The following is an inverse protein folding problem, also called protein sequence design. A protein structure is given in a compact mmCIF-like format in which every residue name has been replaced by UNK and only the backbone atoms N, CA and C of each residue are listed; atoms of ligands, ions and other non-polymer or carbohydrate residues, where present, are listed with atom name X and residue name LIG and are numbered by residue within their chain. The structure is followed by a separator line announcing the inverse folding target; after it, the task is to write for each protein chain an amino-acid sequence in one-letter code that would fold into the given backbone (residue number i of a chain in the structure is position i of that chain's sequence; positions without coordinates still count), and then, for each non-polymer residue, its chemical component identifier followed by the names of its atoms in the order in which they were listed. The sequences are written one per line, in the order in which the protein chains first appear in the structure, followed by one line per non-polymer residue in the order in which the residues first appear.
data_IF_801585627846
#
_entry.id   IF_801585627846
#
_cell.length_a   1.000
_cell.length_b   1.000
_cell.length_c   1.000
_cell.angle_alpha   90.00
_cell.angle_beta   90.00
_cell.angle_gamma   90.00
#
_symmetry.space_group_name_H-M   'P 1'
#
loop_
_entity.id
_entity.type
_entity.pdbx_description
1 polymer ?
#
# COMPACT_ATOMS: atom_id res chain seq x y z
N UNK A 1 -12.16 12.74 -29.51
CA UNK A 1 -12.49 12.88 -31.01
C UNK A 1 -11.85 13.28 -31.64
N UNK A 2 -11.28 14.48 -32.03
CA UNK A 2 -10.35 14.85 -33.69
C UNK A 2 -9.64 13.77 -34.33
N UNK A 3 -8.85 13.29 -33.09
CA UNK A 3 -7.23 12.33 -32.91
C UNK A 3 -8.22 10.97 -33.64
N UNK A 4 -9.22 10.53 -32.82
CA UNK A 4 -9.85 9.10 -33.12
C UNK A 4 -10.63 9.31 -34.79
N UNK A 5 -11.02 10.27 -34.60
CA UNK A 5 -11.84 10.68 -36.40
C UNK A 5 -10.97 10.33 -37.58
N UNK A 6 -9.34 10.84 -37.02
CA UNK A 6 -8.21 10.69 -38.11
C UNK A 6 -7.69 9.48 -37.83
N UNK A 7 -8.08 8.51 -37.08
CA UNK A 7 -7.62 6.81 -37.31
C UNK A 7 -6.21 6.64 -35.98
N UNK A 8 -6.18 8.19 -35.14
CA UNK A 8 -5.62 7.83 -33.75
C UNK A 8 -5.98 6.36 -33.44
N UNK A 9 -4.41 5.75 -32.87
CA UNK A 9 -4.92 4.60 -31.93
C UNK A 9 -5.58 4.92 -30.82
N UNK A 10 -6.25 4.37 -30.11
CA UNK A 10 -6.77 4.26 -28.60
C UNK A 10 -5.97 3.70 -27.76
N UNK A 11 -4.86 2.41 -28.20
CA UNK A 11 -4.58 1.86 -27.60
C UNK A 11 -2.73 2.10 -26.94
N UNK A 12 -2.62 3.32 -27.82
CA UNK A 12 -1.12 3.58 -27.46
C UNK A 12 -0.66 3.68 -26.47
N UNK A 13 -0.19 2.85 -24.69
CA UNK A 13 0.20 3.18 -23.73
C UNK A 13 1.31 3.89 -24.03
N UNK A 14 1.52 4.67 -22.86
CA UNK A 14 2.61 5.12 -22.66
C UNK A 14 3.97 4.20 -22.65
N UNK A 15 5.51 4.63 -22.85
CA UNK A 15 6.36 3.88 -22.75
C UNK A 15 7.17 3.77 -21.31
N UNK A 16 6.58 4.92 -20.56
CA UNK A 16 7.15 4.90 -18.98
C UNK A 16 6.10 3.93 -18.67
N UNK A 17 5.10 4.10 -18.26
CA UNK A 17 4.40 3.39 -17.37
C UNK A 17 3.14 2.17 -17.66
N UNK A 18 3.16 2.26 -19.15
CA UNK A 18 1.65 1.98 -19.63
C UNK A 18 1.05 2.46 -19.80
N UNK A 19 0.80 3.56 -19.30
CA UNK A 19 -0.68 4.30 -19.10
C UNK A 19 -1.00 4.77 -20.93
N UNK A 20 -3.07 3.55 -20.79
CA UNK A 20 -3.21 4.38 -22.13
C UNK A 20 -4.03 5.60 -22.19
N UNK A 21 -4.76 5.92 -23.39
CA UNK A 21 -5.63 7.30 -22.98
C UNK A 21 -6.88 6.85 -22.09
N UNK A 22 -7.57 5.48 -21.86
CA UNK A 22 -8.20 4.98 -21.11
C UNK A 22 -7.94 5.22 -20.10
N UNK A 23 -7.13 4.62 -19.56
CA UNK A 23 -6.67 4.44 -17.84
C UNK A 23 -6.90 5.92 -17.44
N UNK A 24 -5.67 6.94 -18.89
CA UNK A 24 -5.64 8.35 -18.48
C UNK A 24 -7.05 9.28 -18.18
N UNK A 25 -8.12 8.88 -18.83
CA UNK A 25 -9.37 9.51 -18.42
C UNK A 25 -10.14 9.52 -17.20
N UNK A 26 -10.03 8.68 -17.32
CA UNK A 26 -10.60 7.94 -15.54
C UNK A 26 -9.41 9.00 -14.46
N UNK A 27 -7.85 8.67 -14.57
CA UNK A 27 -6.79 9.01 -13.83
C UNK A 27 -7.08 10.82 -13.75
N UNK A 28 -6.97 11.69 -14.86
CA UNK A 28 -7.38 12.87 -15.32
C UNK A 28 -8.11 13.59 -14.02
N UNK A 29 -9.68 13.02 -14.13
CA UNK A 29 -10.51 12.79 -13.21
C UNK A 29 -10.44 13.11 -11.65
N UNK A 30 -9.37 12.03 -11.58
CA UNK A 30 -9.77 11.11 -9.92
C UNK A 30 -8.34 11.35 -9.58
N UNK A 31 -7.31 12.25 -10.17
CA UNK A 31 -5.88 12.29 -9.67
C UNK A 31 -5.78 13.10 -8.20
N UNK A 32 -4.74 12.92 -7.52
CA UNK A 32 -4.16 13.63 -6.47
C UNK A 32 -4.54 15.25 -6.58
N UNK A 33 -5.04 15.98 -5.62
CA UNK A 33 -5.03 17.85 -5.40
C UNK A 33 -3.25 17.95 -5.86
N UNK A 34 -3.06 18.60 -6.87
CA UNK A 34 -1.87 18.90 -6.88
C UNK A 34 -1.23 20.31 -5.51
N UNK A 35 -0.03 20.65 -5.51
CA UNK A 35 -0.11 21.94 -4.43
C UNK A 35 -0.29 23.00 -5.26
N UNK A 36 -0.61 23.35 -6.52
CA UNK A 36 -1.08 24.92 -6.92
C UNK A 36 -2.30 24.07 -7.88
N UNK A 37 -3.53 24.56 -6.93
CA UNK A 37 -4.70 24.61 -8.03
C UNK A 37 -4.63 24.74 -9.17
N UNK A 38 -4.60 23.71 -10.33
CA UNK A 38 -4.93 24.42 -11.69
C UNK A 38 -6.27 24.61 -11.97
N UNK A 39 -6.48 25.92 -11.82
CA UNK A 39 -8.08 26.56 -12.26
C UNK A 39 -8.54 26.37 -13.65
N UNK A 40 -9.86 26.00 -13.42
CA UNK A 40 -10.40 25.66 -14.60
C UNK A 40 -10.06 24.65 -16.17
N UNK A 41 -9.27 23.79 -15.72
CA UNK A 41 -8.81 22.95 -16.73
C UNK A 41 -10.26 22.10 -17.30
N UNK A 42 -10.92 21.70 -16.32
CA UNK A 42 -12.67 21.50 -16.59
C UNK A 42 -13.49 22.08 -17.25
N UNK A 43 -13.36 23.57 -16.95
CA UNK A 43 -14.31 24.59 -17.11
C UNK A 43 -14.33 24.79 -19.15
N UNK A 44 -13.47 24.51 -19.36
CA UNK A 44 -13.23 24.73 -20.84
C UNK A 44 -13.46 23.54 -21.45
N UNK A 45 -13.47 22.45 -21.12
CA UNK A 45 -13.81 21.50 -21.69
C UNK A 45 -15.21 21.01 -22.56
N UNK A 46 -15.33 20.41 -23.36
CA UNK A 46 -16.80 20.51 -24.05
C UNK A 46 -17.30 19.16 -23.96
N UNK A 47 -16.57 18.06 -23.44
CA UNK A 47 -16.73 16.41 -23.70
C UNK A 47 -16.28 16.16 -22.08
N UNK A 48 -16.93 15.40 -20.86
CA UNK A 48 -16.92 14.87 -19.96
C UNK A 48 -16.01 13.78 -19.97
N UNK A 49 -14.95 13.81 -18.82
CA UNK A 49 -14.68 12.35 -18.86
C UNK A 49 -15.08 10.67 -19.15
N UNK A 50 -16.60 10.80 -18.75
CA UNK A 50 -17.36 9.79 -19.49
C UNK A 50 -17.54 9.42 -20.77
N UNK A 51 -17.77 10.94 -21.86
CA UNK A 51 -17.80 11.02 -23.12
C UNK A 51 -16.42 10.37 -23.95
N UNK A 52 -15.57 10.90 -23.01
CA UNK A 52 -14.25 10.23 -23.68
C UNK A 52 -13.78 9.13 -24.13
N UNK A 53 -14.04 8.77 -22.51
CA UNK A 53 -13.98 6.72 -22.23
C UNK A 53 -14.85 6.02 -22.86
N UNK A 54 -16.21 6.62 -23.02
CA UNK A 54 -17.01 5.61 -24.33
C UNK A 54 -16.76 5.90 -25.58
N UNK A 55 -15.98 7.26 -25.75
CA UNK A 55 -15.57 7.44 -27.54
C UNK A 55 -14.23 6.38 -27.70
N UNK A 56 -13.07 6.36 -26.80
CA UNK A 56 -12.24 5.66 -26.54
C UNK A 56 -12.56 4.07 -27.04
N UNK A 57 -14.07 3.75 -26.13
CA UNK A 57 -14.24 2.71 -26.06
C UNK A 57 -14.56 2.05 -27.57
N UNK A 58 -15.45 3.00 -28.17
CA UNK A 58 -16.26 2.83 -29.26
C UNK A 58 -14.99 3.00 -30.24
N UNK A 59 -13.92 3.29 -29.93
CA UNK A 59 -12.62 3.50 -30.99
C UNK A 59 -11.70 1.97 -31.43
N UNK A 60 -12.33 1.30 -30.22
CA UNK A 60 -11.92 -0.33 -30.11
C UNK A 60 -10.80 0.08 -28.95
N UNK A 61 -10.52 0.69 -27.93
CA UNK A 61 -9.75 1.17 -26.46
C UNK A 61 -10.06 -0.67 -25.71
N UNK A 62 -8.60 -1.27 -25.26
CA UNK A 62 -8.45 -2.38 -24.83
C UNK A 62 -9.28 -2.03 -23.18
N UNK A 63 -10.49 -1.95 -22.26
CA UNK A 63 -10.52 -1.79 -21.09
C UNK A 63 -9.65 -2.51 -20.12
N UNK A 64 -9.29 -3.62 -20.43
CA UNK A 64 -8.52 -4.72 -19.35
C UNK A 64 -6.33 -4.26 -19.41
N UNK A 65 -6.44 -3.22 -20.72
CA UNK A 65 -5.24 -3.08 -20.65
C UNK A 65 -4.61 -2.44 -19.07
N UNK A 66 -3.21 -2.96 -18.80
CA UNK A 66 -2.70 -2.68 -17.31
C UNK A 66 -1.17 -2.02 -17.38
N UNK A 67 -1.36 -1.26 -16.41
CA UNK A 67 -0.20 -0.35 -15.70
C UNK A 67 0.64 -1.39 -15.60
N UNK A 68 2.04 -0.79 -16.31
CA UNK A 68 3.28 -1.12 -16.18
C UNK A 68 4.30 -0.76 -15.23
N UNK A 69 4.11 0.20 -14.18
CA UNK A 69 4.29 0.91 -13.31
C UNK A 69 3.45 1.35 -12.46
N UNK A 70 3.27 2.10 -11.16
CA UNK A 70 3.30 3.41 -10.46
C UNK A 70 3.01 4.88 -11.50
N UNK A 71 2.04 5.16 -11.69
CA UNK A 71 2.29 6.42 -12.00
C UNK A 71 2.58 7.63 -11.07
N UNK A 72 3.48 8.40 -11.48
CA UNK A 72 4.24 9.13 -11.06
C UNK A 72 2.71 10.06 -10.23
N UNK A 73 2.48 10.83 -9.37
CA UNK A 73 1.82 12.18 -8.28
C UNK A 73 2.70 13.10 -8.55
N UNK A 74 2.21 14.29 -8.88
CA UNK A 74 2.50 15.54 -8.05
C UNK A 74 1.86 15.23 -6.64
N UNK A 75 2.51 15.23 -5.54
CA UNK A 75 1.76 14.79 -4.57
C UNK A 75 2.53 16.08 -3.02
N UNK A 76 1.53 16.75 -3.17
CA UNK A 76 1.98 17.81 -1.86
C UNK A 76 2.91 17.33 -0.60
N UNK A 77 2.80 16.08 -0.49
CA UNK A 77 3.73 15.35 0.52
C UNK A 77 5.09 14.89 -0.25
N UNK A 78 5.51 14.79 -1.56
CA UNK A 78 6.42 14.35 -1.97
C UNK A 78 6.23 12.54 -1.36
N UNK A 79 5.65 12.49 -1.35
CA UNK A 79 5.74 10.82 -0.74
C UNK A 79 5.35 9.83 -2.15
N UNK A 80 5.80 9.11 -2.44
CA UNK A 80 5.78 7.97 -3.16
C UNK A 80 4.55 6.91 -2.67
N UNK A 81 3.73 6.29 -3.27
CA UNK A 81 2.37 5.12 -3.26
C UNK A 81 2.80 4.32 -1.92
N UNK A 82 3.40 3.29 -1.68
CA UNK A 82 3.34 2.63 -0.72
C UNK A 82 3.83 3.24 0.47
N UNK A 83 4.70 4.61 0.72
CA UNK A 83 5.09 4.65 2.37
C UNK A 83 3.87 5.80 2.74
N UNK A 84 3.25 6.43 1.52
CA UNK A 84 2.20 7.03 2.31
C UNK A 84 0.98 6.25 2.53
N UNK A 85 0.95 5.26 2.49
CA UNK A 85 -0.27 4.37 2.60
C UNK A 85 -1.24 4.55 1.49
N UNK A 86 -1.16 4.82 -0.52
CA UNK A 86 -1.84 4.47 -1.68
C UNK A 86 -1.10 2.87 -2.41
N UNK A 87 -2.49 2.45 -2.63
CA UNK A 87 -1.92 1.99 -3.42
C UNK A 87 -0.46 1.92 -4.23
N UNK A 88 0.28 0.62 -4.75
CA UNK A 88 0.85 0.33 -6.14
C UNK A 88 -0.06 0.45 -7.17
N UNK A 89 -0.29 1.16 -8.01
CA UNK A 89 -0.71 0.34 -9.48
C UNK A 89 -0.21 0.24 -10.71
N UNK A 90 0.72 -0.72 -10.15
CA UNK A 90 1.21 -1.63 -10.91
C UNK A 90 0.19 -2.82 -11.43
N UNK A 91 0.04 -3.20 -12.70
CA UNK A 91 -1.47 -4.19 -13.30
C UNK A 91 -2.50 -3.41 -12.87
N UNK A 92 -2.90 -2.02 -12.60
CA UNK A 92 -3.89 -1.69 -12.38
C UNK A 92 -4.69 -1.38 -13.55
N UNK A 93 -5.85 -1.65 -14.14
CA UNK A 93 -6.44 -1.41 -15.43
C UNK A 93 -7.23 -0.15 -15.11
N UNK A 94 -7.94 0.23 -16.00
CA UNK A 94 -9.11 1.80 -16.00
C UNK A 94 -10.51 1.05 -14.93
N UNK A 95 -10.47 -0.22 -15.40
CA UNK A 95 -12.20 -0.37 -13.66
C UNK A 95 -11.28 -0.59 -12.67
N UNK A 96 -10.00 -1.14 -11.92
CA UNK A 96 -9.24 -0.66 -10.67
C UNK A 96 -9.43 0.87 -10.39
N UNK A 97 -9.07 1.59 -11.04
CA UNK A 97 -8.72 2.78 -11.04
C UNK A 97 -10.04 3.54 -10.60
N UNK A 98 -11.14 2.86 -11.40
CA UNK A 98 -12.35 4.23 -11.37
C UNK A 98 -12.94 3.51 -9.81
N UNK A 99 -12.71 1.87 -9.62
CA UNK A 99 -13.41 1.32 -8.26
C UNK A 99 -11.98 2.40 -6.93
N UNK A 100 -10.92 2.47 -7.46
CA UNK A 100 -10.03 3.49 -6.54
C UNK A 100 -10.65 4.74 -6.51
N UNK A 101 -11.15 5.22 -6.87
CA UNK A 101 -12.14 6.64 -7.24
C UNK A 101 -13.73 6.72 -6.58
N UNK A 102 -13.77 5.54 -5.90
CA UNK A 102 -15.19 5.09 -6.10
C UNK A 102 -16.34 5.48 -6.85
N UNK A 103 -15.82 5.99 -8.46
CA UNK A 103 -16.52 6.10 -9.82
C UNK A 103 -17.53 4.66 -10.29
N UNK A 104 -18.57 4.91 -9.61
CA UNK A 104 -19.59 3.85 -10.30
C UNK A 104 -19.76 3.68 -11.56
N UNK A 105 -20.45 5.13 -12.06
CA UNK A 105 -20.28 5.32 -13.46
C UNK A 105 -19.45 4.97 -14.40
N UNK A 106 -17.83 5.33 -14.04
CA UNK A 106 -16.79 4.54 -14.57
C UNK A 106 -16.83 3.00 -14.94
N UNK A 107 -17.37 2.30 -13.78
CA UNK A 107 -17.00 1.17 -13.40
C UNK A 107 -18.21 0.13 -14.30
N UNK A 108 -19.47 1.08 -14.19
CA UNK A 108 -20.76 0.42 -15.06
C UNK A 108 -20.19 0.58 -16.63
N UNK A 109 -19.43 1.77 -17.07
CA UNK A 109 -19.59 2.09 -18.61
C UNK A 109 -18.04 0.77 -19.23
N UNK A 110 -17.18 0.61 -18.16
CA UNK A 110 -16.24 -0.08 -18.20
C UNK A 110 -16.84 -1.68 -18.73
N UNK A 111 -17.62 -2.27 -17.43
CA UNK A 111 -17.90 -3.30 -17.83
C UNK A 111 -19.24 -3.46 -19.00
N UNK A 112 -19.86 -2.44 -19.23
CA UNK A 112 -20.43 -2.37 -20.21
C UNK A 112 -20.00 -2.73 -22.09
N UNK A 113 -18.56 -2.53 -21.87
CA UNK A 113 -17.62 -2.60 -22.68
C UNK A 113 -16.69 -3.63 -22.69
N UNK A 114 -17.02 -4.53 -21.54
CA UNK A 114 -16.30 -5.78 -21.68
C UNK A 114 -14.93 -5.89 -20.56
N UNK A 115 -14.87 -4.74 -19.76
CA UNK A 115 -13.70 -4.47 -18.92
C UNK A 115 -13.90 -6.01 -17.45
N UNK A 116 -12.90 -6.57 -17.69
CA UNK A 116 -13.06 -8.02 -16.23
C UNK A 116 -12.69 -7.34 -15.04
N UNK A 117 -13.68 -6.89 -14.19
CA UNK A 117 -13.70 -6.47 -13.06
C UNK A 117 -12.58 -7.14 -11.80
N UNK A 118 -12.17 -8.50 -12.14
CA UNK A 118 -11.62 -9.43 -11.32
C UNK A 118 -9.93 -9.36 -11.25
N UNK A 119 -9.93 -8.13 -12.49
CA UNK A 119 -8.27 -8.22 -12.52
C UNK A 119 -7.56 -6.97 -11.39
N UNK A 120 -6.76 -7.71 -10.70
CA UNK A 120 -5.93 -6.97 -9.35
C UNK A 120 -4.99 -6.38 -9.97
N UNK A 121 -4.14 -5.41 -9.23
CA UNK A 121 -2.73 -4.89 -8.94
C UNK A 121 -2.06 -5.88 -8.97
N UNK A 122 -0.61 -5.92 -9.05
CA UNK A 122 0.60 -6.81 -8.91
C UNK A 122 1.02 -6.95 -7.62
N UNK A 123 1.46 -8.18 -6.74
CA UNK A 123 1.71 -7.47 -5.55
C UNK A 123 3.51 -7.12 -6.03
N UNK A 124 4.29 -6.36 -5.16
CA UNK A 124 5.10 -5.85 -5.34
C UNK A 124 6.43 -6.96 -5.27
N UNK A 125 7.38 -6.91 -5.97
CA UNK A 125 8.79 -7.72 -5.30
C UNK A 125 8.11 -7.74 -3.76
N UNK A 126 8.14 -9.01 -3.44
CA UNK A 126 8.97 -8.49 -1.49
C UNK A 126 10.28 -7.86 -1.81
N UNK A 127 10.05 -6.56 -1.34
CA UNK A 127 10.86 -5.80 -1.36
C UNK A 127 11.26 -6.88 0.01
N UNK A 128 12.85 -7.49 -0.18
CA UNK A 128 13.57 -7.53 1.04
C UNK A 128 13.71 -5.96 1.53
N UNK A 129 12.49 -5.39 2.36
CA UNK A 129 13.19 -4.03 3.23
C UNK A 129 14.17 -5.04 3.81
N UNK A 130 15.59 -4.81 2.96
CA UNK A 130 16.68 -4.68 4.32
C UNK A 130 16.28 -3.60 5.50
N UNK A 131 16.14 -4.99 6.24
CA UNK A 131 15.35 -4.12 7.97
C UNK A 131 16.45 -3.29 7.84
N UNK A 132 16.03 -2.40 8.52
CA UNK A 132 16.74 -1.11 9.14
C UNK A 132 18.09 -2.08 10.29
N UNK A 133 18.27 -3.34 10.10
CA UNK A 133 19.49 -4.28 10.41
C UNK A 133 20.26 -4.42 9.40
N UNK A 134 19.31 -4.74 8.50
CA UNK A 134 20.49 -5.25 7.23
C UNK A 134 20.84 -3.67 6.88
N UNK A 135 20.41 -2.72 6.62
CA UNK A 135 20.91 -1.43 6.11
C UNK A 135 22.14 -1.04 6.96
N UNK A 136 21.78 -1.07 8.76
CA UNK A 136 22.91 -1.11 9.56
C UNK A 136 23.97 -1.55 9.15
N UNK A 137 23.75 -3.12 9.67
CA UNK A 137 24.68 -4.59 9.38
C UNK A 137 25.55 -3.93 7.46
N UNK A 138 24.90 -3.27 6.30
CA UNK A 138 25.52 -3.23 5.11
C UNK A 138 26.52 -2.12 5.29
N UNK A 139 25.87 -0.74 6.15
CA UNK A 139 26.97 0.27 6.50
C UNK A 139 28.21 -0.50 7.56
N UNK A 140 27.83 -1.00 8.17
CA UNK A 140 28.41 -1.48 9.69
C UNK A 140 29.74 -2.22 8.73
N UNK A 141 29.27 -3.74 7.91
CA UNK A 141 30.35 -4.18 7.29
C UNK A 141 31.02 -2.94 6.08
N UNK A 142 30.52 -2.11 5.66
CA UNK A 142 30.91 -1.36 4.90
C UNK A 142 32.19 -0.59 5.11
N UNK A 143 31.67 0.10 6.75
CA UNK A 143 32.34 0.67 7.60
C UNK A 143 33.51 -0.13 8.13
N UNK A 144 33.24 -1.58 8.48
CA UNK A 144 34.53 -1.82 9.18
C UNK A 144 35.39 -3.02 7.70
N UNK A 145 34.93 -3.01 6.63
CA UNK A 145 35.39 -3.24 5.01
C UNK A 145 36.76 -2.59 4.58
N UNK A 146 36.08 -1.12 5.40
CA UNK A 146 37.19 0.19 5.20
C UNK A 146 38.07 0.08 6.15
N UNK A 147 38.47 -0.56 6.63
CA UNK A 147 39.26 -1.38 8.10
C UNK A 147 40.43 -1.90 7.65
N UNK A 148 40.91 -1.80 6.41
CA UNK A 148 42.39 -2.56 6.49
C UNK A 148 43.33 -1.55 6.92
N UNK A 149 42.69 -0.52 7.01
CA UNK A 149 43.32 0.92 7.84
C UNK A 149 43.19 0.49 9.58
N UNK A 150 42.70 -0.28 9.91
CA UNK A 150 41.83 0.10 11.28
C UNK A 150 43.20 -1.02 12.13
N UNK A 151 43.35 -1.92 11.66
CA UNK A 151 44.18 -2.80 12.28
C UNK A 151 45.85 -2.31 12.75
N UNK A 152 45.95 -0.70 11.62
CA UNK A 152 47.09 -0.37 11.57
C UNK A 152 46.71 1.06 12.62
N UNK A 153 45.74 1.02 13.62
CA UNK A 153 45.93 2.60 14.03
C UNK A 153 46.05 1.88 15.70
N UNK A 154 46.78 2.50 16.03
CA UNK A 154 47.19 2.63 17.57
C UNK A 154 45.74 2.10 18.58
N UNK A 155 46.60 1.44 19.87
CA UNK A 155 45.17 0.80 20.61
C UNK A 155 44.31 1.99 20.92
N UNK A 156 44.31 3.00 20.94
CA UNK A 156 43.94 4.40 21.16
C UNK A 156 42.56 5.15 20.37
N UNK A 157 43.18 5.20 19.00
CA UNK A 157 42.53 5.16 18.48
C UNK A 157 41.52 4.18 17.84
N UNK A 158 41.56 2.55 17.79
CA UNK A 158 40.71 2.01 17.34
C UNK A 158 39.69 1.58 18.43
N UNK A 159 39.58 1.85 20.24
CA UNK A 159 38.90 2.32 21.38
C UNK A 159 38.23 3.33 21.16
N UNK A 160 38.54 4.30 20.79
CA UNK A 160 37.77 5.47 20.31
C UNK A 160 36.49 5.00 18.71
N UNK A 161 37.25 4.11 17.99
CA UNK A 161 36.04 4.04 16.47
C UNK A 161 35.18 3.17 17.04
N UNK A 162 35.78 1.96 18.20
CA UNK A 162 34.65 1.32 18.63
C UNK A 162 33.79 2.11 19.36
N UNK A 163 33.71 3.37 20.64
CA UNK A 163 33.03 4.05 21.36
C UNK A 163 32.24 4.68 20.21
N UNK A 164 31.99 5.07 18.85
CA UNK A 164 31.69 5.97 17.82
C UNK A 164 30.89 5.15 17.27
N UNK A 165 31.26 3.87 16.68
CA UNK A 165 30.31 2.90 16.15
C UNK A 165 29.46 2.37 17.26
N UNK A 166 29.51 1.91 18.29
CA UNK A 166 28.73 2.05 19.45
C UNK A 166 27.47 3.20 19.80
N UNK A 167 27.97 4.52 19.91
CA UNK A 167 27.61 5.52 19.49
C UNK A 167 26.18 6.07 18.80
N UNK A 168 26.90 5.62 17.55
CA UNK A 168 25.44 5.61 16.55
C UNK A 168 24.37 4.20 16.15
N UNK A 169 24.72 3.10 16.82
CA UNK A 169 23.71 2.40 16.71
C UNK A 169 22.74 3.09 17.45
N UNK A 170 21.47 2.19 16.36
CA UNK A 170 19.94 2.05 17.43
C UNK A 170 19.87 1.75 18.38
N UNK A 171 18.65 2.65 19.35
CA UNK A 171 18.88 2.29 21.04
C UNK A 171 18.44 0.55 20.74
N UNK A 172 17.44 0.03 19.79
CA UNK A 172 17.00 -1.11 19.44
C UNK A 172 17.75 -2.52 19.36
N UNK A 173 19.28 -2.32 18.97
CA UNK A 173 20.15 -3.20 18.79
C UNK A 173 20.69 -2.96 19.93
N UNK A 174 21.15 -1.55 20.60
CA UNK A 174 21.72 -1.43 22.21
C UNK A 174 21.10 -2.75 23.16
N UNK A 175 20.03 -2.45 23.59
CA UNK A 175 18.91 -3.18 24.16
C UNK A 175 19.58 -4.49 24.60
N UNK A 176 19.94 -5.42 23.30
CA UNK A 176 20.40 -6.48 23.45
C UNK A 176 21.71 -6.94 23.33
N UNK A 177 22.81 -5.97 23.79
CA UNK A 177 24.22 -6.18 24.02
C UNK A 177 24.33 -5.77 25.32
N UNK A 178 25.31 -6.07 26.00
CA UNK A 178 25.56 -5.98 27.69
C UNK A 178 27.11 -5.01 27.05
N UNK A 179 26.77 -3.64 27.78
CA UNK A 179 27.70 -2.44 27.66
C UNK A 179 29.29 -2.74 28.73
N UNK A 180 29.54 -3.81 29.20
CA UNK A 180 30.93 -4.52 29.38
C UNK A 180 31.40 -5.30 27.76
N UNK A 181 30.07 -5.83 27.56
CA UNK A 181 31.48 -6.45 26.11
C UNK A 181 31.98 -5.18 24.96
N UNK A 182 31.41 -3.82 25.38
CA UNK A 182 31.66 -2.81 24.36
C UNK A 182 33.80 -2.57 24.78
N UNK A 183 34.08 -3.32 25.26
CA UNK A 183 35.43 -3.47 26.08
C UNK A 183 35.97 -4.48 25.20
N UNK A 184 35.42 -5.42 24.35
CA UNK A 184 36.26 -6.42 23.55
C UNK A 184 37.40 -6.10 22.53
N UNK A 185 37.86 -6.64 22.00
CA UNK A 185 39.09 -6.48 20.58
C UNK A 185 37.62 -6.28 19.82
N UNK A 186 37.81 -5.39 18.29
CA UNK A 186 37.07 -4.75 17.40
C UNK A 186 36.50 -6.20 16.68
N UNK A 187 37.57 -6.79 16.58
CA UNK A 187 37.14 -8.42 15.74
C UNK A 187 35.82 -9.03 16.56
N UNK A 188 35.93 -9.24 18.03
CA UNK A 188 35.10 -9.66 18.96
C UNK A 188 33.80 -8.99 18.65
N UNK A 189 33.91 -7.76 18.80
CA UNK A 189 32.48 -6.92 18.88
C UNK A 189 31.97 -6.64 17.45
N UNK A 190 32.81 -7.08 16.21
CA UNK A 190 31.88 -7.44 15.01
C UNK A 190 31.37 -8.80 14.92
N UNK A 191 31.65 -9.90 15.56
CA UNK A 191 31.32 -11.28 15.69
C UNK A 191 30.17 -11.38 16.71
N UNK A 192 29.97 -10.19 17.37
CA UNK A 192 28.81 -10.10 18.75
C UNK A 192 27.90 -9.54 17.69
N UNK A 193 28.40 -8.52 16.98
CA UNK A 193 26.65 -7.82 16.76
C UNK A 193 25.90 -8.57 15.29
N UNK A 194 27.39 -9.76 14.42
CA UNK A 194 26.93 -10.32 13.48
C UNK A 194 26.04 -11.32 14.27
N UNK A 195 26.42 -12.11 15.60
CA UNK A 195 25.74 -13.36 15.54
C UNK A 195 24.18 -13.13 16.22
N UNK A 196 24.01 -11.30 16.93
CA UNK A 196 22.77 -10.69 17.21
C UNK A 196 22.16 -10.39 16.12
N UNK A 197 22.49 -10.02 15.32
CA UNK A 197 21.62 -9.94 13.84
C UNK A 197 21.79 -11.01 13.43
N UNK A 198 21.84 -12.25 13.08
CA UNK A 198 21.67 -13.62 12.53
C UNK A 198 20.30 -14.45 13.73
N UNK A 199 20.68 -13.95 15.03
CA UNK A 199 19.57 -14.56 15.62
C UNK A 199 18.46 -13.37 15.54
N UNK A 200 18.34 -12.12 15.21
CA UNK A 200 17.16 -11.40 15.27
C UNK A 200 16.09 -11.76 14.05
N UNK A 201 17.13 -12.41 12.77
CA UNK A 201 16.97 -12.83 11.90
C UNK A 201 15.96 -13.96 11.60
N UNK A 202 16.88 -14.93 12.53
CA UNK A 202 15.82 -16.35 12.68
C UNK A 202 15.17 -16.71 13.18
N UNK A 203 14.31 -15.47 14.32
CA UNK A 203 13.17 -15.30 15.47
C UNK A 203 12.35 -14.78 14.75
N UNK A 204 13.00 -13.44 13.69
CA UNK A 204 11.54 -13.17 12.85
C UNK A 204 11.23 -13.88 11.47
N UNK A 205 12.28 -14.52 10.86
CA UNK A 205 11.93 -15.44 9.34
C UNK A 205 11.17 -16.88 10.06
N UNK A 206 11.03 -17.26 11.49
CA UNK A 206 10.48 -18.52 12.04
C UNK A 206 8.85 -17.66 12.46
N UNK A 207 8.37 -16.46 12.24
CA UNK A 207 6.90 -16.18 12.88
C UNK A 207 6.12 -16.20 11.67
N UNK A 208 5.61 -17.80 12.07
CA UNK A 208 4.64 -18.12 10.74
C UNK A 208 3.29 -16.93 10.64
N UNK A 209 3.23 -16.91 9.52
CA UNK A 209 2.01 -16.26 9.32
C UNK A 209 0.75 -16.40 9.58
N UNK A 210 -0.14 -15.52 10.44
CA UNK A 210 -1.12 -15.87 11.66
C UNK A 210 -2.12 -15.80 10.49
N UNK A 211 -2.38 -15.35 9.22
CA UNK A 211 -3.70 -15.63 8.91
C UNK A 211 -3.44 -17.25 8.02
N UNK A 212 -3.21 -17.63 8.13
CA UNK A 212 -2.79 -19.08 7.47
C UNK A 212 -3.14 -18.90 6.01
N UNK A 213 -3.09 -17.84 5.38
CA UNK A 213 -3.30 -17.78 4.00
C UNK A 213 -2.25 -18.19 3.11
N UNK A 214 -2.31 -18.80 1.93
CA UNK A 214 -1.47 -19.49 1.22
C UNK A 214 0.03 -18.05 0.58
N UNK A 215 0.82 -17.99 0.25
CA UNK A 215 2.04 -16.68 -0.15
C UNK A 215 1.74 -16.21 -1.35
N UNK A 216 1.61 -14.98 -1.56
CA UNK A 216 1.05 -14.71 -2.78
C UNK A 216 2.43 -14.21 -3.63
N UNK A 217 2.60 -14.74 -4.80
CA UNK A 217 3.78 -14.58 -5.48
C UNK A 217 4.12 -13.13 -5.79
N UNK A 218 5.53 -12.18 -6.13
CA UNK A 218 5.75 -11.33 -6.93
C UNK A 218 4.93 -11.40 -8.36
N UNK A 219 4.44 -10.75 -8.57
CA UNK A 219 3.81 -10.28 -9.50
C UNK A 219 2.32 -10.85 -9.36
N UNK A 220 1.81 -11.76 -8.49
CA UNK A 220 0.34 -11.97 -8.20
C UNK A 220 -0.77 -10.94 -7.89
N UNK A 221 -1.91 -11.64 -7.62
CA UNK A 221 -2.92 -10.79 -7.37
C UNK A 221 -2.75 -9.81 -6.24
N UNK A 222 -2.68 -8.45 -5.68
CA UNK A 222 -2.59 -7.30 -4.57
C UNK A 222 -3.78 -6.93 -4.30
N UNK A 223 -4.24 -6.18 -5.37
CA UNK A 223 -5.74 -5.11 -4.65
C UNK A 223 -6.54 -5.99 -5.68
N UNK A 224 -7.35 -5.62 -5.03
CA UNK A 224 -8.99 -6.23 -5.58
C UNK A 224 -9.99 -4.82 -6.14
N UNK A 225 -10.53 -4.68 -7.12
CA UNK A 225 -11.32 -3.58 -7.45
C UNK A 225 -12.43 -3.23 -5.86
N UNK A 226 -12.44 -4.20 -5.19
CA UNK A 226 -13.40 -4.25 -3.69
C UNK A 226 -12.49 -3.43 -3.24
N UNK A 227 -11.50 -4.18 -2.79
CA UNK A 227 -10.49 -3.43 -1.71
C UNK A 227 -10.24 -1.89 -1.84
N UNK A 228 -10.11 -1.38 -3.17
CA UNK A 228 -9.97 -0.03 -4.03
C UNK A 228 -11.28 0.21 -3.88
N UNK A 229 -12.43 0.28 -3.96
CA UNK A 229 -13.70 0.99 -3.20
C UNK A 229 -13.80 0.69 -1.81
N UNK A 230 -13.23 -0.38 -1.52
CA UNK A 230 -13.40 -0.19 0.68
C UNK A 230 -12.53 0.95 1.04
N UNK A 231 -11.53 1.71 0.42
CA UNK A 231 -10.80 2.82 0.81
C UNK A 231 -9.07 1.91 1.12
N UNK A 232 -8.58 1.21 0.37
CA UNK A 232 -7.47 0.65 0.74
C UNK A 232 -6.62 1.69 0.49
N UNK A 233 -5.76 2.17 1.50
CA UNK A 233 -4.25 3.48 1.64
C UNK A 233 -4.73 4.19 2.07
N UNK A 234 -6.70 4.64 2.09
CA UNK A 234 -7.23 5.59 3.42
C UNK A 234 -7.32 5.38 4.43
N UNK A 235 -6.64 6.23 5.65
CA UNK A 235 -6.60 6.02 6.78
C UNK A 235 -5.04 4.75 7.52
N UNK A 236 -4.52 4.25 6.44
CA UNK A 236 -3.39 3.64 6.67
C UNK A 236 -2.38 4.25 6.49
N UNK A 237 -2.41 5.48 6.15
CA UNK A 237 -1.54 6.16 5.87
C UNK A 237 -1.82 7.89 5.54
N UNK A 238 -0.50 8.90 6.21
CA UNK A 238 -1.24 10.52 6.23
C UNK A 238 -1.39 11.10 5.01
N UNK A 239 -0.67 10.38 3.49
CA UNK A 239 -1.41 10.94 2.20
C UNK A 239 -2.09 10.29 1.23
N UNK A 240 -3.01 8.96 2.11
CA UNK A 240 -3.92 8.22 1.84
C UNK A 240 -5.10 9.56 1.37
N UNK A 241 -5.74 10.43 2.34
CA UNK A 241 -6.32 11.34 2.41
C UNK A 241 -6.21 12.24 1.01
N UNK A 242 -5.06 12.48 0.09
CA UNK A 242 -4.80 13.35 -0.99
C UNK A 242 -5.85 13.23 -1.80
N UNK A 243 -6.16 11.59 -1.93
CA UNK A 243 -6.85 10.94 -3.11
C UNK A 243 -8.08 11.65 -3.21
N UNK A 244 -8.48 11.58 -4.91
CA UNK A 244 -10.15 12.64 -4.94
C UNK A 244 -10.94 10.97 -5.38
N UNK A 245 -11.63 11.18 -4.94
CA UNK A 245 -12.88 10.05 -4.96
C UNK A 245 -14.11 10.56 -5.00
N UNK A 246 -15.35 10.19 -5.74
CA UNK A 246 -16.93 10.42 -5.91
C UNK A 246 -17.49 10.94 -4.50
N UNK A 247 -18.34 11.57 -4.62
CA UNK A 247 -18.88 11.98 -3.35
C UNK A 247 -19.90 10.97 -3.09
N UNK A 248 -19.98 10.78 -1.71
CA UNK A 248 -20.45 9.71 -1.13
C UNK A 248 -20.53 8.15 -2.18
N UNK A 249 -19.56 7.97 -3.07
CA UNK A 249 -19.07 6.99 -3.61
C UNK A 249 -18.64 5.51 -2.99
N UNK A 250 -18.54 5.53 -2.01
CA UNK A 250 -18.08 4.37 -0.93
C UNK A 250 -18.73 3.32 -1.37
N UNK A 251 -19.93 3.34 -0.56
CA UNK A 251 -21.18 2.24 -0.68
C UNK A 251 -21.48 1.87 -1.91
N UNK A 252 -22.37 2.81 -2.69
CA UNK A 252 -22.57 2.46 -3.56
C UNK A 252 -21.80 1.81 -4.61
N UNK A 253 -20.78 1.66 -4.71
CA UNK A 253 -19.28 1.35 -5.05
C UNK A 253 -19.32 -0.22 -5.21
N UNK A 254 -19.34 -0.49 -3.95
CA UNK A 254 -19.24 -1.79 -3.17
C UNK A 254 -20.12 -2.38 -3.13
N UNK A 255 -21.35 -1.89 -3.34
CA UNK A 255 -22.86 -2.35 -3.77
C UNK A 255 -22.70 -3.08 -4.79
N UNK A 256 -21.97 -2.25 -6.07
CA UNK A 256 -22.19 -2.27 -7.46
C UNK A 256 -21.62 -3.40 -7.77
N UNK A 257 -19.96 -3.49 -6.38
CA UNK A 257 -19.33 -5.11 -7.40
C UNK A 257 -19.81 -6.36 -6.59
N UNK A 258 -20.71 -6.00 -5.20
CA UNK A 258 -20.82 -7.36 -4.17
C UNK A 258 -22.46 -7.47 -5.37
N UNK A 259 -23.20 -6.75 -5.59
CA UNK A 259 -24.47 -7.20 -5.56
C UNK A 259 -24.57 -7.73 -7.41
N UNK A 260 -23.87 -6.75 -8.24
CA UNK A 260 -24.14 -6.16 -9.55
C UNK A 260 -22.93 -7.30 -10.23
N UNK A 261 -21.59 -7.57 -9.60
CA UNK A 261 -20.73 -8.22 -10.37
C UNK A 261 -20.38 -9.26 -9.70
N UNK A 262 -21.17 -9.52 -8.49
CA UNK A 262 -20.66 -10.87 -7.94
C UNK A 262 -19.23 -11.00 -6.82
N UNK A 263 -18.51 -9.83 -6.62
CA UNK A 263 -17.43 -10.16 -6.13
C UNK A 263 -17.33 -10.87 -4.42
N UNK A 264 -16.59 -11.60 -4.38
CA UNK A 264 -16.62 -12.34 -3.08
C UNK A 264 -16.11 -10.89 -2.02
N UNK A 265 -16.90 -11.17 -0.98
CA UNK A 265 -17.11 -10.01 -0.43
C UNK A 265 -15.81 -10.61 0.74
N UNK A 266 -15.44 -12.02 1.21
CA UNK A 266 -14.01 -12.35 1.82
C UNK A 266 -12.86 -12.23 1.34
N UNK A 267 -12.93 -11.76 -0.04
CA UNK A 267 -11.55 -12.10 -0.80
C UNK A 267 -10.51 -11.02 -0.60
N UNK A 268 -8.78 -11.66 -0.35
CA UNK A 268 -7.89 -10.86 0.85
C UNK A 268 -7.19 -10.14 -0.30
N UNK A 269 -6.21 -9.58 -0.08
CA UNK A 269 -5.27 -8.66 -0.52
C UNK A 269 -3.74 -9.55 -0.46
N UNK A 270 -3.40 -9.02 -0.96
CA UNK A 270 -1.95 -9.78 -1.11
C UNK A 270 -0.95 -9.85 0.66
N UNK A 271 -1.37 -8.74 0.92
CA UNK A 271 -1.25 -8.40 2.57
C UNK A 271 -2.32 -9.41 3.54
N UNK A 272 -3.27 -10.07 2.97
CA UNK A 272 -4.49 -10.80 3.71
C UNK A 272 -5.64 -9.97 4.35
N UNK A 273 -5.61 -8.64 4.10
CA UNK A 273 -6.80 -7.48 4.47
C UNK A 273 -8.13 -8.16 3.50
N UNK A 274 -9.13 -7.62 4.08
CA UNK A 274 -10.67 -7.82 3.40
C UNK A 274 -11.00 -6.28 3.22
N UNK A 275 -12.44 -6.17 2.42
CA UNK A 275 -12.96 -4.62 2.58
C UNK A 275 -12.97 -4.24 3.82
N UNK A 276 -13.72 -5.03 5.08
CA UNK A 276 -13.95 -4.25 6.03
C UNK A 276 -13.04 -3.86 6.85
N UNK A 277 -11.67 -4.97 6.65
CA UNK A 277 -10.03 -4.05 7.15
C UNK A 277 -10.14 -2.28 6.62
N UNK A 278 -10.26 -2.33 5.25
CA UNK A 278 -9.92 -0.96 5.10
C UNK A 278 -10.68 -0.05 4.96
N UNK A 279 -12.18 -0.83 4.98
CA UNK A 279 -13.45 0.27 5.64
C UNK A 279 -13.36 0.43 7.03
N UNK A 280 -12.55 -0.56 8.27
CA UNK A 280 -12.25 0.03 9.62
C UNK A 280 -10.97 1.05 9.70
N UNK A 281 -10.29 0.88 8.53
CA UNK A 281 -8.94 1.76 8.99
C UNK A 281 -9.70 3.23 8.52
N UNK A 282 -10.31 3.66 7.89
CA UNK A 282 -11.31 4.94 7.64
C UNK A 282 -12.05 5.14 8.35
N UNK A 283 -12.98 4.31 9.65
CA UNK A 283 -14.29 4.29 10.27
C UNK A 283 -15.51 4.76 9.41
N UNK A 284 -16.01 3.50 8.65
CA UNK A 284 -16.32 3.35 7.65
C UNK A 284 -17.66 2.97 8.43
N UNK A 285 -18.42 2.88 9.35
CA UNK A 285 -19.22 2.35 9.98
C UNK A 285 -20.44 1.71 9.37
N UNK A 286 -21.19 2.53 8.00
CA UNK A 286 -22.00 1.88 7.33
C UNK A 286 -21.61 1.17 6.62
N UNK A 287 -20.30 1.58 5.91
CA UNK A 287 -19.99 0.48 5.02
C UNK A 287 -19.31 -0.98 5.64
N UNK A 288 -18.90 -0.90 6.86
CA UNK A 288 -18.73 -2.17 7.74
C UNK A 288 -20.10 -2.95 8.01
N UNK A 289 -21.34 -2.22 8.43
CA UNK A 289 -22.29 -2.71 8.98
C UNK A 289 -22.93 -3.67 7.56
N UNK A 290 -22.83 -2.93 6.17
CA UNK A 290 -23.30 -3.63 4.98
C UNK A 290 -22.26 -4.57 4.57
N UNK A 291 -21.18 -4.44 4.63
CA UNK A 291 -19.73 -6.13 4.12
C UNK A 291 -20.61 -6.70 5.32
N UNK A 292 -20.78 -6.72 6.16
CA UNK A 292 -21.07 -7.90 7.33
C UNK A 292 -22.81 -8.22 7.16
N UNK A 293 -23.56 -7.78 6.52
CA UNK A 293 -24.68 -8.03 6.04
C UNK A 293 -24.93 -9.19 5.05
N UNK A 294 -23.57 -9.01 4.14
CA UNK A 294 -23.35 -9.52 2.88
C UNK A 294 -22.47 -10.67 3.24
N UNK A 295 -22.14 -10.90 4.76
CA UNK A 295 -21.49 -12.41 4.88
C UNK A 295 -19.70 -12.15 4.93
N UNK A 296 -19.53 -10.92 4.93
CA UNK A 296 -17.94 -10.39 5.27
C UNK A 296 -17.34 -11.03 6.92
N UNK A 297 -16.99 -11.43 6.74
CA UNK A 297 -15.83 -12.03 8.19
C UNK A 297 -15.19 -11.05 9.06
N UNK A 298 -15.67 -10.55 9.67
CA UNK A 298 -15.58 -9.57 11.10
C UNK A 298 -13.98 -10.30 11.69
N UNK A 299 -13.73 -11.33 12.05
CA UNK A 299 -12.89 -11.88 12.13
C UNK A 299 -11.58 -12.23 12.03
N UNK A 300 -11.56 -11.95 10.15
CA UNK A 300 -10.46 -12.08 9.53
C UNK A 300 -9.55 -11.64 9.60
N UNK A 301 -8.01 -12.24 9.87
CA UNK A 301 -6.24 -11.46 10.30
C UNK A 301 -5.84 -11.43 8.91
N UNK A 302 -5.82 -10.59 9.17
CA UNK A 302 -3.92 -10.10 8.58
C UNK A 302 -3.00 -10.87 8.45
N UNK A 303 -2.18 -10.77 7.28
CA UNK A 303 -0.43 -11.45 7.59
C UNK A 303 0.05 -10.75 8.68
N UNK A 304 0.11 -10.00 9.02
CA UNK A 304 0.72 -9.12 10.29
C UNK A 304 -0.18 -9.75 11.50
N UNK A 305 -1.03 -10.34 11.39
CA UNK A 305 -2.21 -10.49 12.56
C UNK A 305 -2.57 -9.77 13.50
N UNK A 306 -2.42 -8.17 12.70
CA UNK A 306 -3.80 -7.36 12.46
C UNK A 306 -5.71 -7.62 12.18
N UNK A 307 -6.03 -7.91 13.19
CA UNK A 307 -7.94 -7.71 13.02
C UNK A 307 -8.13 -6.85 12.10
N UNK A 308 -10.01 -6.71 12.01
CA UNK A 308 -10.52 -5.89 11.87
C UNK A 308 -10.33 -4.76 12.79
N UNK A 309 -10.47 -4.81 14.14
CA UNK A 309 -10.80 -3.78 15.22
C UNK A 309 -9.43 -3.45 15.20
N UNK A 310 -8.16 -4.00 15.02
CA UNK A 310 -6.76 -3.22 14.97
C UNK A 310 -6.75 -2.25 14.11
N UNK A 311 -7.32 -2.71 12.57
CA UNK A 311 -7.67 -1.22 11.85
C UNK A 311 -8.01 -0.53 11.99
N UNK A 312 -9.37 -0.03 13.22
CA UNK A 312 -9.62 1.28 13.67
C UNK A 312 -8.76 1.49 14.99
N UNK A 313 -8.17 0.88 15.37
CA UNK A 313 -7.33 1.27 16.28
C UNK A 313 -5.79 2.00 16.01
N UNK A 314 -5.83 2.63 15.23
CA UNK A 314 -4.22 3.14 14.83
C UNK A 314 -3.54 2.51 14.13
N UNK A 315 -3.68 1.67 12.95
CA UNK A 315 -2.95 0.69 12.73
C UNK A 315 -1.40 0.94 11.98
N UNK A 316 -1.54 2.46 11.96
CA UNK A 316 0.21 2.83 11.20
C UNK A 316 0.15 4.08 12.44
N UNK A 317 1.50 4.61 12.42
CA UNK A 317 1.61 5.88 12.73
C UNK A 317 1.35 6.81 12.31
N UNK A 318 0.90 8.16 12.96
CA UNK A 318 -0.06 9.54 12.78
C UNK A 318 -1.71 9.05 12.23
N UNK A 319 -1.70 8.00 12.55
CA UNK A 319 -3.56 7.38 11.86
C UNK A 319 -4.11 7.24 13.70
N UNK A 320 -4.87 8.01 13.92
CA UNK A 320 -5.63 8.12 15.36
C UNK A 320 -6.65 6.89 15.57
N UNK A 321 -6.85 6.50 16.58
CA UNK A 321 -7.96 5.60 16.88
C UNK A 321 -9.05 6.53 16.89
N UNK A 322 -10.35 4.94 16.24
CA UNK A 322 -11.25 5.59 16.03
C UNK A 322 -12.51 5.07 16.69
N UNK A 323 -12.77 5.08 18.19
CA UNK A 323 -13.41 4.33 18.98
C UNK A 323 -14.46 4.08 18.94
N UNK A 324 -15.27 4.43 18.05
CA UNK A 324 -16.92 4.12 17.75
C UNK A 324 -16.82 2.76 16.95
N UNK A 325 -15.78 3.15 15.77
CA UNK A 325 -15.55 1.89 15.34
C UNK A 325 -15.04 0.80 16.07
N UNK A 326 -13.94 0.64 16.97
CA UNK A 326 -13.43 -0.05 17.09
C UNK A 326 -14.49 -0.89 18.04
N UNK A 327 -15.68 -0.15 18.74
CA UNK A 327 -16.83 -0.37 19.55
C UNK A 327 -17.93 -1.24 18.76
N UNK A 328 -17.68 -1.03 17.65
CA UNK A 328 -18.94 -1.34 16.73
C UNK A 328 -18.24 -3.00 16.50
N UNK A 329 -17.08 -3.18 15.90
CA UNK A 329 -16.26 -4.08 15.27
C UNK A 329 -15.94 -5.24 16.36
N UNK A 330 -15.61 -4.56 17.91
CA UNK A 330 -16.02 -5.63 18.78
C UNK A 330 -17.82 -6.33 19.14
N UNK A 331 -18.11 -5.52 18.87
CA UNK A 331 -19.47 -5.77 19.23
C UNK A 331 -20.51 -6.77 18.26
N UNK A 332 -19.38 -6.79 16.90
CA UNK A 332 -19.84 -8.36 16.09
C UNK A 332 -19.07 -9.08 15.88
N UNK A 333 -17.91 -8.75 17.03
CA UNK A 333 -17.22 -10.45 17.37
C UNK A 333 -15.89 -10.46 16.96
N UNK A 334 -15.01 -8.48 16.64
CA UNK A 334 -13.50 -8.89 16.28
C UNK A 334 -12.96 -8.47 17.65
N UNK A 335 -11.93 -9.40 17.54
CA UNK A 335 -11.02 -8.80 18.65
C UNK A 335 -9.91 -8.04 18.32
N UNK A 336 -10.18 -6.62 19.76
CA UNK A 336 -8.79 -5.93 19.68
C UNK A 336 -7.68 -6.42 20.09
N UNK A 337 -6.73 -6.66 19.52
CA UNK A 337 -5.73 -7.67 19.63
C UNK A 337 -4.29 -6.51 20.50
N UNK A 338 -4.49 -5.36 20.02
CA UNK A 338 -3.98 -3.93 20.12
C UNK A 338 -2.86 -4.05 19.11
N UNK A 339 -2.38 -5.19 18.28
CA UNK A 339 -1.52 -4.79 17.24
C UNK A 339 -2.18 -3.97 16.11
N UNK A 340 -1.56 -2.76 16.78
CA UNK A 340 -1.61 -1.29 16.06
C UNK A 340 -0.51 -0.61 16.42
N UNK A 341 -0.31 0.80 15.87
CA UNK A 341 1.09 1.42 16.16
C UNK A 341 0.42 2.89 17.08
N UNK A 342 -0.34 2.98 17.22
CA UNK A 342 -1.11 4.21 17.52
C UNK A 342 -2.15 4.10 18.90
N UNK A 343 -2.59 2.77 19.14
CA UNK A 343 -3.27 2.22 19.77
C UNK A 343 -3.57 3.10 21.13
N UNK A 344 -4.91 3.43 21.21
CA UNK A 344 -5.84 3.74 22.31
C UNK A 344 -6.11 2.33 23.77
#
# INVERSE_FOLDING_TARGET
MRLLDRGADPNVASSLNGATPLYAAVNSEWQPRTRYPQPQEREGQRFGYLDLMEALLAAGADPDERMTLHPWYMEYTGCGNAQCGLIDMKGATAFLRAAYATDVDAMRLLRRWGADPFLATEAPARRNRRTTQERIRESQVEALDNVEEFEELSDSAQATAVVTIWGDLPDSVKIGLPEDQIRTTPSEFRQIVLEHALRQDSVNAERPDPSGLPPVPQGGPAVFALHAASGVGYGEGFAGNAHRHAENGWLPSVRFLVEEVGMDVNIRDHNGYTAIHHAAARGDNELILYLVEQGGDVTAISRRGQTTADMANGPVSRVSPIPETVALLESLGSANSNNCLTCQ
#
